data_IF_789473266173
#
_entry.id   IF_789473266173
#
_cell.length_a   1.000
_cell.length_b   1.000
_cell.length_c   1.000
_cell.angle_alpha   90.00
_cell.angle_beta   90.00
_cell.angle_gamma   90.00
#
_symmetry.space_group_name_H-M   'P 1'
#
loop_
_entity.id
_entity.type
_entity.pdbx_description
1 polymer ?
#
# COMPACT_ATOMS: atom_id res chain seq x y z
N UNK A 1 -0.07 -21.15 -4.49
CA UNK A 1 0.64 -19.98 -3.89
C UNK A 1 1.99 -19.52 -4.44
N UNK A 2 1.57 -18.25 -4.47
CA UNK A 2 3.35 -17.74 -4.73
C UNK A 2 4.26 -18.06 -3.90
N UNK A 3 5.41 -17.77 -4.72
CA UNK A 3 6.98 -17.82 -3.85
C UNK A 3 7.85 -16.72 -4.39
N UNK A 4 8.56 -16.26 -3.84
CA UNK A 4 9.94 -15.34 -4.15
C UNK A 4 10.70 -16.06 -4.34
N UNK A 5 11.69 -16.10 -5.30
CA UNK A 5 12.98 -17.10 -5.60
C UNK A 5 14.34 -15.68 -6.40
N UNK A 6 15.37 -16.07 -6.18
CA UNK A 6 16.64 -15.41 -5.96
C UNK A 6 16.47 -14.19 -7.36
N UNK A 7 15.78 -14.73 -8.70
CA UNK A 7 15.67 -13.92 -9.55
C UNK A 7 14.74 -12.88 -9.37
N UNK A 8 13.41 -13.39 -8.65
CA UNK A 8 12.92 -11.93 -8.53
C UNK A 8 13.25 -10.80 -7.31
N UNK A 9 14.44 -11.68 -6.24
CA UNK A 9 15.13 -10.28 -5.50
C UNK A 9 16.54 -9.84 -6.68
N UNK A 10 16.45 -10.07 -7.65
CA UNK A 10 17.32 -9.51 -8.50
C UNK A 10 16.33 -8.30 -9.25
N UNK A 11 15.40 -8.46 -9.69
CA UNK A 11 14.12 -7.75 -10.47
C UNK A 11 13.92 -6.67 -9.30
N UNK A 12 13.60 -7.33 -8.35
CA UNK A 12 13.15 -5.77 -7.32
C UNK A 12 13.83 -5.17 -6.88
N UNK A 13 15.71 -5.53 -7.05
CA UNK A 13 16.68 -4.39 -6.51
C UNK A 13 17.00 -3.43 -7.57
N UNK A 14 16.58 -4.08 -9.27
CA UNK A 14 17.14 -3.45 -9.85
C UNK A 14 16.24 -2.65 -10.59
N UNK A 15 14.60 -2.85 -10.45
CA UNK A 15 13.38 -2.55 -10.37
C UNK A 15 12.69 -1.51 -10.04
N UNK A 16 12.70 -1.94 -8.32
CA UNK A 16 12.00 -1.36 -7.77
C UNK A 16 10.98 -2.11 -7.06
N UNK A 17 10.09 -2.78 -7.96
CA UNK A 17 8.97 -3.62 -7.80
C UNK A 17 8.94 -5.27 -8.66
N UNK A 18 8.08 -5.21 -8.12
CA UNK A 18 7.93 -7.43 -8.76
C UNK A 18 6.59 -7.46 -8.64
N UNK A 19 6.05 -8.26 -10.22
CA UNK A 19 4.59 -8.74 -10.07
C UNK A 19 4.91 -10.50 -9.61
N UNK A 20 3.44 -10.47 -8.95
CA UNK A 20 3.30 -11.63 -8.33
C UNK A 20 2.22 -12.22 -9.36
N UNK A 21 2.15 -13.40 -10.10
CA UNK A 21 1.28 -13.69 -10.89
C UNK A 21 0.29 -15.28 -10.07
N UNK A 22 0.81 -15.73 -9.43
CA UNK A 22 0.10 -16.55 -8.50
C UNK A 22 -0.49 -16.05 -7.31
N UNK A 23 -1.95 -17.02 -7.26
CA UNK A 23 -2.71 -16.59 -5.93
C UNK A 23 -1.30 -16.28 -4.73
N UNK A 24 -1.60 -15.24 -4.09
CA UNK A 24 -0.96 -14.65 -2.48
C UNK A 24 -1.75 -15.64 -1.07
N UNK A 25 -3.01 -15.18 -1.26
CA UNK A 25 -3.92 -15.99 -0.59
C UNK A 25 -4.49 -17.42 -1.17
N UNK A 26 -4.79 -18.27 0.24
CA UNK A 26 -5.38 -19.21 -0.23
C UNK A 26 -6.79 -18.81 -0.18
N UNK A 27 -7.53 -19.91 -1.10
CA UNK A 27 -8.79 -19.52 -1.50
C UNK A 27 -9.87 -19.16 -0.33
N UNK A 28 -9.40 -19.98 0.54
CA UNK A 28 -10.50 -19.39 1.74
C UNK A 28 -10.50 -18.06 2.60
N UNK A 29 -8.82 -17.83 2.84
CA UNK A 29 -8.84 -16.52 3.43
C UNK A 29 -8.84 -15.14 2.11
N UNK A 30 -8.63 -15.58 0.84
CA UNK A 30 -8.94 -14.48 -0.33
C UNK A 30 -10.41 -13.80 -0.31
N UNK A 31 -11.11 -15.18 -0.28
CA UNK A 31 -12.58 -14.82 -0.51
C UNK A 31 -13.31 -14.37 0.86
N UNK A 32 -12.94 -14.26 2.23
CA UNK A 32 -12.72 -13.69 3.43
C UNK A 32 -12.85 -12.12 3.04
N UNK A 33 -11.42 -11.92 2.34
CA UNK A 33 -10.66 -10.35 2.16
C UNK A 33 -11.58 -9.43 1.00
N UNK A 34 -11.53 -10.93 0.04
CA UNK A 34 -13.42 -9.43 -0.85
C UNK A 34 -14.26 -9.39 -0.05
N UNK A 35 -15.01 -10.28 0.37
CA UNK A 35 -16.38 -10.25 1.08
C UNK A 35 -16.08 -8.70 2.37
N UNK A 36 -14.95 -9.50 3.41
CA UNK A 36 -14.92 -7.89 3.99
C UNK A 36 -14.30 -6.85 3.60
N UNK A 37 -13.81 -6.32 2.22
CA UNK A 37 -13.77 -5.29 1.76
C UNK A 37 -14.95 -4.65 1.09
N UNK A 38 -16.07 -5.85 0.64
CA UNK A 38 -17.49 -4.77 0.28
C UNK A 38 -18.08 -4.42 1.33
N UNK A 39 -18.10 -5.53 2.80
CA UNK A 39 -18.84 -4.94 3.54
C UNK A 39 -18.46 -4.13 4.17
N UNK A 40 -16.50 -3.63 4.48
CA UNK A 40 -16.60 -2.71 4.97
C UNK A 40 -16.24 -0.90 4.03
N UNK A 41 -16.38 -1.09 2.72
CA UNK A 41 -16.91 -0.14 1.93
C UNK A 41 -18.32 0.28 2.02
N UNK A 42 -19.29 -0.57 2.42
CA UNK A 42 -20.99 -0.57 2.40
C UNK A 42 -21.08 0.18 3.92
N UNK A 43 -20.29 -0.35 4.56
CA UNK A 43 -20.81 0.17 6.42
C UNK A 43 -19.77 1.41 6.68
N UNK A 44 -19.36 1.80 6.18
CA UNK A 44 -17.93 3.70 6.01
C UNK A 44 -19.03 4.57 5.13
N UNK A 45 -19.16 5.90 6.35
CA UNK A 45 -20.02 6.95 6.01
C UNK A 45 -19.24 7.42 4.36
N UNK A 46 -20.72 7.72 3.54
CA UNK A 46 -20.44 8.40 2.69
C UNK A 46 -20.10 9.97 3.06
N UNK A 47 -19.54 10.42 2.24
CA UNK A 47 -18.68 11.82 2.08
C UNK A 47 -19.72 13.11 1.98
N UNK A 48 -19.45 14.10 2.42
CA UNK A 48 -20.69 15.58 1.93
C UNK A 48 -21.79 15.27 0.66
N UNK A 49 -20.37 14.59 -0.15
CA UNK A 49 -21.03 14.74 -1.50
C UNK A 49 -22.21 13.20 -1.87
N UNK A 50 -21.98 12.73 -0.96
CA UNK A 50 -22.93 11.39 -1.16
C UNK A 50 -22.44 9.84 -1.97
N UNK A 51 -20.82 10.23 -2.14
CA UNK A 51 -19.82 9.13 -2.28
C UNK A 51 -19.52 8.43 -1.87
N UNK A 52 -19.02 6.74 -1.33
CA UNK A 52 -18.30 6.28 -0.71
C UNK A 52 -17.05 6.88 -0.55
N UNK A 53 -16.34 6.97 0.13
CA UNK A 53 -14.54 6.93 -0.04
C UNK A 53 -13.98 5.98 -0.51
N UNK A 54 -12.95 6.54 -1.47
CA UNK A 54 -12.12 5.96 -2.14
C UNK A 54 -11.02 4.83 -1.44
N UNK A 55 -10.72 5.02 -0.42
CA UNK A 55 -9.94 4.75 0.83
C UNK A 55 -9.74 4.90 1.97
N UNK A 56 -9.64 3.54 2.47
CA UNK A 56 -10.06 3.42 4.10
C UNK A 56 -8.60 3.24 4.63
N UNK A 57 -8.19 3.75 5.42
CA UNK A 57 -7.19 4.37 6.29
C UNK A 57 -6.92 3.24 7.64
N UNK A 58 -5.97 2.50 7.30
CA UNK A 58 -5.72 1.85 8.74
C UNK A 58 -6.92 1.57 9.32
N UNK A 59 -7.84 0.35 9.23
CA UNK A 59 -9.03 -0.23 9.28
C UNK A 59 -8.61 -1.30 10.49
N UNK A 60 -7.11 -1.45 10.42
CA UNK A 60 -7.03 -2.39 11.56
C UNK A 60 -6.79 -1.83 12.99
N UNK A 61 -6.89 -1.03 13.18
CA UNK A 61 -7.07 0.02 14.30
C UNK A 61 -8.14 0.07 15.24
N UNK A 62 -9.68 -0.15 14.09
CA UNK A 62 -10.19 -0.33 15.29
C UNK A 62 -11.36 -1.75 15.08
N UNK A 63 -10.70 -2.30 13.82
CA UNK A 63 -11.24 -3.97 13.36
C UNK A 63 -10.55 -4.45 13.43
N UNK A 64 -10.04 -5.62 14.66
CA UNK A 64 -8.78 -6.76 14.88
C UNK A 64 -8.93 -7.63 13.51
N UNK A 65 -9.98 -7.97 13.19
CA UNK A 65 -10.14 -9.01 11.97
C UNK A 65 -9.61 -8.72 10.99
N UNK A 66 -8.91 -7.65 10.64
CA UNK A 66 -7.94 -6.81 9.30
C UNK A 66 -6.62 -8.24 9.97
N UNK A 67 -5.97 -8.15 11.11
CA UNK A 67 -4.74 -8.71 11.35
C UNK A 67 -4.57 -10.35 10.80
N UNK A 68 -6.19 -10.76 10.53
CA UNK A 68 -5.90 -12.12 9.90
C UNK A 68 -5.42 -12.20 8.78
N UNK A 69 -5.25 -10.82 8.09
CA UNK A 69 -4.45 -10.95 6.95
C UNK A 69 -3.26 -10.40 6.90
N UNK A 70 -3.05 -9.19 7.81
CA UNK A 70 -1.75 -8.46 7.92
C UNK A 70 -0.36 -9.46 8.59
N UNK A 71 -1.47 -10.14 9.36
CA UNK A 71 -0.15 -11.48 10.19
C UNK A 71 -0.11 -12.89 9.33
N UNK A 72 -0.87 -12.70 8.39
CA UNK A 72 -0.52 -14.25 7.55
C UNK A 72 0.66 -14.68 6.95
N UNK A 73 0.70 -16.19 7.22
CA UNK A 73 2.07 -16.66 6.97
C UNK A 73 2.00 -16.34 5.16
N UNK A 74 1.01 -16.51 4.86
CA UNK A 74 0.72 -16.47 3.28
C UNK A 74 1.66 -15.19 2.51
N UNK A 75 1.01 -13.88 3.40
CA UNK A 75 1.66 -12.55 2.99
C UNK A 75 3.11 -12.59 3.70
N UNK A 76 3.42 -12.85 4.92
CA UNK A 76 4.63 -12.61 5.70
C UNK A 76 5.39 -13.44 5.05
N UNK A 77 5.44 -14.66 4.10
CA UNK A 77 6.70 -15.41 3.76
C UNK A 77 6.81 -14.83 2.22
N UNK A 78 5.98 -14.19 1.35
CA UNK A 78 6.48 -12.97 0.66
C UNK A 78 7.18 -11.86 0.54
N UNK A 79 6.74 -11.30 1.62
CA UNK A 79 7.84 -10.16 2.25
C UNK A 79 8.82 -10.61 3.09
N UNK A 80 8.83 -11.43 3.55
CA UNK A 80 10.23 -11.82 4.44
C UNK A 80 10.90 -11.69 3.90
N UNK A 81 11.46 -12.12 2.27
CA UNK A 81 12.56 -12.32 1.48
C UNK A 81 13.08 -10.58 0.90
N UNK A 82 12.24 -9.65 1.49
CA UNK A 82 12.70 -8.11 1.40
C UNK A 82 13.08 -7.48 2.61
N UNK A 83 12.38 -7.88 3.71
CA UNK A 83 12.46 -7.13 4.84
C UNK A 83 13.48 -7.99 6.31
N UNK A 84 13.68 -9.10 6.00
CA UNK A 84 14.08 -10.19 6.73
C UNK A 84 13.39 -10.71 7.57
N UNK A 85 13.47 -11.80 8.85
CA UNK A 85 12.60 -12.30 9.40
C UNK A 85 11.88 -11.87 10.48
N UNK A 86 12.03 -10.51 10.69
CA UNK A 86 11.86 -10.14 11.74
C UNK A 86 11.30 -8.51 11.20
N UNK A 87 9.71 -9.05 11.65
CA UNK A 87 8.62 -7.95 10.56
C UNK A 87 7.78 -7.27 11.21
N UNK A 88 7.83 -5.86 11.42
CA UNK A 88 6.53 -4.93 11.09
C UNK A 88 5.62 -4.46 10.30
N UNK A 89 4.37 -4.23 11.12
CA UNK A 89 3.63 -2.81 10.41
C UNK A 89 3.51 -1.83 10.66
N UNK A 90 2.67 -1.30 9.72
CA UNK A 90 2.62 -0.01 10.45
C UNK A 90 0.86 0.68 9.93
N UNK A 91 0.43 0.68 8.51
CA UNK A 91 -0.27 0.63 7.79
C UNK A 91 -0.92 -0.44 6.42
N UNK A 92 -2.25 -0.09 6.83
CA UNK A 92 -2.82 -0.97 5.70
C UNK A 92 -4.04 -0.20 5.65
N UNK A 93 -3.99 -0.17 3.98
CA UNK A 93 -5.32 0.69 3.29
C UNK A 93 -6.71 -0.59 2.34
N UNK A 94 -7.92 -0.05 2.35
CA UNK A 94 -8.63 -0.76 1.42
C UNK A 94 -8.54 -0.05 0.29
N UNK A 95 -8.33 0.41 -0.80
CA UNK A 95 -8.50 1.13 -2.37
C UNK A 95 -9.34 0.82 -3.20
N UNK A 96 -10.71 1.71 -3.69
CA UNK A 96 -11.33 1.28 -4.70
C UNK A 96 -11.71 2.80 -5.23
N UNK A 97 -11.52 2.33 -6.46
CA UNK A 97 -11.33 3.09 -8.00
C UNK A 97 -13.29 2.73 -8.43
N UNK A 98 -14.29 3.60 -8.23
CA UNK A 98 -15.68 2.68 -8.89
C UNK A 98 -15.27 3.25 -10.10
N UNK A 99 -16.43 2.48 -10.99
CA UNK A 99 -16.54 2.68 -12.37
C UNK A 99 -16.77 4.00 -12.60
N UNK A 100 -15.98 4.46 -13.73
CA UNK A 100 -16.39 6.20 -14.28
C UNK A 100 -15.67 7.53 -13.41
N UNK A 101 -15.84 6.94 -12.09
CA UNK A 101 -15.51 8.07 -11.24
C UNK A 101 -13.93 8.03 -10.03
N UNK A 102 -12.98 6.71 -10.57
CA UNK A 102 -12.16 6.46 -9.71
C UNK A 102 -10.84 7.85 -10.29
N UNK A 103 -10.91 8.40 -9.17
CA UNK A 103 -9.67 9.52 -8.57
C UNK A 103 -8.30 9.25 -9.14
N UNK A 104 -7.54 10.18 -10.17
CA UNK A 104 -6.04 10.47 -10.31
C UNK A 104 -5.20 10.46 -8.87
N UNK A 105 -4.58 9.68 -8.97
CA UNK A 105 -3.45 9.29 -7.93
C UNK A 105 -2.00 10.01 -8.77
N UNK A 106 -1.53 11.32 -8.57
CA UNK A 106 -0.33 11.75 -9.20
C UNK A 106 0.82 11.21 -8.91
N UNK A 107 1.94 11.50 -9.73
CA UNK A 107 3.10 11.12 -9.47
C UNK A 107 3.90 10.84 -8.29
N UNK A 108 4.10 9.80 -7.10
CA UNK A 108 4.55 10.18 -6.04
C UNK A 108 6.16 8.98 -5.39
N UNK A 109 6.36 9.06 -4.24
CA UNK A 109 6.81 8.50 -3.61
C UNK A 109 6.06 7.90 -2.15
N UNK A 110 6.01 6.81 -1.93
CA UNK A 110 5.41 6.56 -0.74
C UNK A 110 5.52 6.99 0.93
N UNK A 111 7.18 7.09 0.53
CA UNK A 111 8.30 7.56 1.57
C UNK A 111 8.40 9.10 1.87
N UNK A 112 7.71 9.84 0.79
CA UNK A 112 7.77 11.29 1.02
C UNK A 112 6.49 11.41 2.28
N UNK A 113 5.72 10.91 2.64
CA UNK A 113 4.49 10.95 3.83
C UNK A 113 4.86 10.55 4.67
N UNK A 114 6.00 9.29 5.01
CA UNK A 114 6.03 9.34 6.14
C UNK A 114 8.01 9.75 6.22
N UNK A 115 8.66 10.94 5.80
CA UNK A 115 9.50 11.15 5.92
C UNK A 115 10.33 11.24 7.40
N UNK A 116 11.18 10.47 7.66
CA UNK A 116 11.30 10.87 9.02
C UNK A 116 10.65 9.69 10.16
N UNK A 117 9.91 9.18 10.07
CA UNK A 117 9.08 8.17 10.47
C UNK A 117 9.58 7.00 10.89
N UNK A 118 10.89 6.84 10.26
CA UNK A 118 11.63 5.34 10.00
C UNK A 118 12.96 5.27 9.47
N UNK A 119 13.83 5.04 10.37
CA UNK A 119 14.83 4.98 9.64
C UNK A 119 15.88 3.78 9.68
N UNK A 120 16.84 3.15 8.23
CA UNK A 120 16.32 3.72 7.65
C UNK A 120 15.35 3.20 6.80
N UNK A 121 14.43 4.43 5.91
CA UNK A 121 13.62 3.88 5.04
C UNK A 121 13.24 2.71 4.67
N UNK A 122 13.22 1.57 5.13
CA UNK A 122 13.06 0.37 4.40
C UNK A 122 11.76 -0.18 4.53
N UNK A 123 10.64 0.65 3.62
CA UNK A 123 9.63 0.04 3.90
C UNK A 123 9.21 -0.81 2.45
N UNK A 124 8.65 -2.07 2.53
CA UNK A 124 8.10 -2.43 1.15
C UNK A 124 6.51 -2.75 1.57
N UNK A 125 6.22 -2.41 0.33
CA UNK A 125 4.95 -2.33 -0.31
C UNK A 125 4.00 -3.91 -0.63
N UNK A 126 3.31 -4.27 -0.07
CA UNK A 126 2.53 -5.24 -0.98
C UNK A 126 1.04 -4.77 -1.22
N UNK A 127 0.21 -4.99 -2.27
CA UNK A 127 -0.91 -4.44 -3.15
C UNK A 127 -1.12 -5.50 -3.96
N UNK A 128 -2.42 -6.36 -3.28
CA UNK A 128 -3.08 -8.01 -3.22
C UNK A 128 -4.26 -7.27 -3.61
N UNK A 129 -4.53 -7.65 -5.33
CA UNK A 129 -5.97 -7.07 -5.96
C UNK A 129 -7.20 -8.25 -5.38
N UNK A 130 -8.01 -7.58 -5.22
CA UNK A 130 -9.22 -8.12 -4.66
C UNK A 130 -10.25 -8.01 -6.34
N UNK A 131 -10.39 -7.19 -6.89
CA UNK A 131 -10.44 -6.91 -8.30
C UNK A 131 -9.37 -7.22 -9.55
N UNK A 132 -10.10 -7.33 -10.87
CA UNK A 132 -8.95 -7.28 -11.49
C UNK A 132 -8.56 -5.91 -11.63
N UNK A 133 -6.88 -5.70 -12.23
CA UNK A 133 -6.60 -4.42 -12.51
C UNK A 133 -5.74 -4.56 -13.71
N UNK A 134 -6.66 -3.38 -14.17
CA UNK A 134 -5.78 -3.00 -16.02
C UNK A 134 -5.22 -1.48 -16.00
N UNK A 135 -4.78 -1.29 -17.17
CA UNK A 135 -4.74 0.14 -17.35
C UNK A 135 -5.87 0.96 -17.68
N UNK A 136 -6.94 -0.07 -18.23
CA UNK A 136 -8.17 0.78 -18.45
C UNK A 136 -9.04 0.93 -17.24
N UNK A 137 -8.91 0.10 -15.84
CA UNK A 137 -9.43 1.01 -15.17
C UNK A 137 -8.66 1.43 -13.80
N UNK A 138 -7.43 1.83 -14.01
CA UNK A 138 -6.60 2.57 -13.18
C UNK A 138 -5.81 1.77 -12.41
N UNK A 139 -5.03 0.95 -12.89
CA UNK A 139 -4.11 0.28 -12.25
C UNK A 139 -2.99 1.21 -11.88
N UNK A 140 -2.07 0.36 -11.29
CA UNK A 140 -1.10 1.57 -10.50
C UNK A 140 0.29 1.39 -11.62
N UNK A 141 0.51 2.59 -12.20
CA UNK A 141 1.55 2.78 -12.74
C UNK A 141 3.18 3.38 -11.93
N UNK A 142 4.52 2.55 -12.15
CA UNK A 142 5.56 2.72 -11.80
C UNK A 142 6.72 3.63 -13.05
N UNK A 143 7.59 3.91 -12.23
CA UNK A 143 8.79 4.44 -13.24
C UNK A 143 10.23 3.43 -12.86
N UNK A 144 10.32 2.34 -13.08
CA UNK A 144 11.32 1.47 -12.66
C UNK A 144 12.75 2.00 -12.31
N UNK A 145 13.49 1.49 -11.49
CA UNK A 145 14.64 1.98 -11.35
C UNK A 145 14.60 3.29 -10.14
N UNK A 146 13.66 3.88 -10.15
CA UNK A 146 13.68 5.23 -9.06
C UNK A 146 13.95 5.37 -7.70
N UNK A 147 13.43 3.88 -7.27
CA UNK A 147 13.91 3.97 -5.88
C UNK A 147 15.12 4.02 -4.69
N UNK A 148 16.25 3.82 -6.17
CA UNK A 148 17.52 4.28 -5.44
C UNK A 148 17.97 5.98 -5.62
N UNK A 149 17.20 6.54 -6.16
CA UNK A 149 17.72 8.14 -6.30
C UNK A 149 17.30 9.14 -5.31
N UNK A 150 17.14 8.71 -4.18
CA UNK A 150 16.90 9.58 -2.85
C UNK A 150 15.91 9.64 -2.85
N UNK A 151 15.46 11.02 -2.60
CA UNK A 151 13.77 11.71 -2.32
C UNK A 151 13.64 12.71 -3.62
N UNK A 152 12.78 12.48 -3.69
CA UNK A 152 12.48 13.92 -4.57
C UNK A 152 11.78 14.93 -4.33
N UNK A 153 11.65 16.04 -5.54
CA UNK A 153 10.79 17.23 -4.89
C UNK A 153 9.25 17.85 -5.09
N UNK A 154 8.97 17.92 -4.49
CA UNK A 154 7.57 18.41 -4.37
C UNK A 154 7.07 19.90 -4.02
N UNK A 155 6.06 20.35 -4.92
CA UNK A 155 5.46 22.07 -4.85
C UNK A 155 4.02 21.20 -4.39
N UNK A 156 3.86 22.77 -3.56
CA UNK A 156 2.50 22.83 -2.87
C UNK A 156 1.06 22.35 -4.47
N UNK A 157 -0.08 21.96 -4.21
CA UNK A 157 -1.23 22.20 -5.47
C UNK A 157 -2.32 23.37 -4.90
N UNK A 158 -1.92 24.32 -5.55
CA UNK A 158 -3.26 25.39 -5.72
C UNK A 158 -4.91 24.91 -5.43
N UNK A 159 -5.14 23.81 -5.82
CA UNK A 159 -6.11 23.00 -6.05
C UNK A 159 -6.49 21.75 -5.30
N UNK A 160 -6.46 21.37 -3.90
CA UNK A 160 -6.39 20.29 -3.17
C UNK A 160 -7.91 19.62 -3.28
N UNK A 161 -8.88 20.12 -4.15
CA UNK A 161 -10.23 19.68 -4.46
C UNK A 161 -10.53 18.58 -5.20
N UNK A 162 -9.45 17.93 -5.21
CA UNK A 162 -9.70 16.83 -6.77
C UNK A 162 -9.09 15.45 -6.48
N UNK A 163 -7.52 16.09 -6.03
CA UNK A 163 -6.31 15.06 -5.92
C UNK A 163 -6.68 14.57 -4.53
N UNK A 164 -5.74 13.31 -4.54
CA UNK A 164 -5.88 12.56 -2.88
C UNK A 164 -4.64 13.68 -1.96
N UNK A 165 -3.73 14.21 -2.66
CA UNK A 165 -2.69 14.89 -1.88
C UNK A 165 -2.54 16.58 -1.84
N UNK A 166 -1.75 17.01 -0.99
CA UNK A 166 -1.68 18.19 -0.51
C UNK A 166 -0.63 18.64 -1.57
N UNK A 167 0.40 18.37 -2.16
CA UNK A 167 1.56 18.46 -2.59
C UNK A 167 1.51 17.63 -3.97
N UNK A 168 2.45 17.83 -5.17
CA UNK A 168 2.97 17.01 -6.40
C UNK A 168 4.16 17.03 -6.37
N UNK A 169 5.03 15.98 -6.91
CA UNK A 169 6.35 15.92 -7.11
C UNK A 169 6.76 16.47 -8.39
N UNK A 170 7.49 17.43 -8.80
CA UNK A 170 8.06 18.36 -9.59
C UNK A 170 7.69 18.07 -10.76
N UNK A 171 6.88 18.32 -11.93
CA UNK A 171 7.40 17.44 -13.62
C UNK A 171 8.46 16.77 -13.93
N UNK A 172 9.51 17.98 -13.83
CA UNK A 172 11.16 17.42 -14.45
C UNK A 172 11.51 16.49 -13.93
N UNK A 173 11.20 15.78 -12.68
CA UNK A 173 11.84 14.64 -12.29
C UNK A 173 11.04 13.54 -12.79
N UNK A 174 9.79 13.58 -13.50
CA UNK A 174 9.03 12.54 -14.16
C UNK A 174 9.37 11.89 -15.63
N UNK A 175 9.74 11.14 -15.95
CA UNK A 175 9.82 10.65 -17.22
C UNK A 175 8.93 9.79 -17.55
N UNK A 176 7.96 10.33 -17.60
CA UNK A 176 6.34 9.07 -17.94
C UNK A 176 6.43 8.13 -19.30
N UNK A 177 7.95 8.43 -19.97
CA UNK A 177 8.49 7.56 -21.29
C UNK A 177 8.34 6.11 -20.87
N UNK A 178 9.06 5.87 -19.73
CA UNK A 178 9.10 4.57 -19.05
C UNK A 178 8.27 4.16 -18.29
N UNK A 179 7.33 4.72 -18.28
CA UNK A 179 5.69 3.75 -17.18
C UNK A 179 5.80 3.35 -17.43
N UNK A 180 5.77 1.66 -16.46
CA UNK A 180 5.12 0.11 -16.46
C UNK A 180 3.59 0.18 -15.54
N UNK A 181 2.64 0.06 -16.23
CA UNK A 181 1.62 -0.32 -15.42
C UNK A 181 1.60 -1.83 -14.97
N UNK A 182 0.92 -1.53 -13.67
CA UNK A 182 1.23 -3.10 -12.97
C UNK A 182 -0.37 -3.64 -12.85
N UNK A 183 -0.41 -4.54 -14.03
CA UNK A 183 -1.32 -5.63 -14.06
C UNK A 183 -2.01 -6.41 -13.29
N UNK A 184 -2.89 -7.06 -12.80
CA UNK A 184 -3.01 -8.19 -12.09
C UNK A 184 -4.40 -8.49 -11.63
N UNK A 185 -4.85 -9.72 -11.90
CA UNK A 185 -6.07 -10.51 -11.18
C UNK A 185 -6.67 -10.90 -9.76
N UNK A 186 -7.50 -10.86 -9.43
CA UNK A 186 -8.09 -10.74 -8.70
C UNK A 186 -7.03 -11.94 -7.61
N UNK A 187 -6.54 -11.73 -6.59
CA UNK A 187 -5.89 -12.46 -5.82
C UNK A 187 -3.86 -12.42 -5.94
N UNK A 188 -3.84 -11.76 -7.64
CA UNK A 188 -2.58 -11.68 -7.58
C UNK A 188 -2.18 -10.23 -7.05
N UNK A 189 -0.96 -9.81 -6.78
CA UNK A 189 -0.15 -8.68 -6.30
C UNK A 189 0.82 -7.65 -6.75
N UNK A 190 1.80 -6.98 -6.47
CA UNK A 190 2.19 -6.25 -6.95
C UNK A 190 3.36 -5.72 -5.40
N UNK A 191 4.88 -6.16 -5.43
CA UNK A 191 5.26 -5.67 -4.09
C UNK A 191 6.34 -4.26 -4.84
N UNK A 192 6.49 -3.63 -4.21
CA UNK A 192 7.02 -2.00 -4.56
C UNK A 192 7.81 -1.37 -3.08
N UNK A 193 8.73 -0.69 -3.54
CA UNK A 193 9.58 -0.16 -2.54
C UNK A 193 9.07 0.91 -2.17
N UNK A 194 8.89 1.68 -0.93
CA UNK A 194 8.39 2.97 -0.81
C UNK A 194 9.01 4.36 -1.73
N UNK A 195 10.10 4.13 -1.77
CA UNK A 195 10.96 5.51 -2.85
C UNK A 195 10.91 4.94 -4.33
N UNK A 196 9.73 4.27 -4.95
CA UNK A 196 9.86 4.13 -6.41
C UNK A 196 8.70 5.07 -6.66
N UNK A 197 9.10 6.12 -7.68
CA UNK A 197 7.42 7.02 -8.12
C UNK A 197 6.83 6.35 -8.60
N UNK A 198 5.46 6.54 -8.47
CA UNK A 198 4.20 5.49 -8.88
C UNK A 198 3.25 6.84 -8.69
N UNK A 199 1.81 6.25 -9.48
CA UNK A 199 1.22 6.93 -9.39
C UNK A 199 -0.10 5.89 -10.13
N UNK A 200 -1.42 6.32 -10.68
CA UNK A 200 -2.63 5.34 -11.34
C UNK A 200 -3.57 6.57 -12.03
N UNK A 201 -3.74 6.06 -12.81
CA UNK A 201 -4.84 7.09 -13.91
C UNK A 201 -6.28 6.87 -13.61
N UNK A 202 -6.98 8.00 -13.61
CA UNK A 202 -8.65 8.17 -13.22
C UNK A 202 -9.34 6.60 -13.56
N UNK A 203 -9.66 5.71 -12.99
CA UNK A 203 -10.52 4.90 -13.34
C UNK A 203 -12.15 5.49 -13.96
N UNK A 204 -11.95 5.49 -15.95
CA UNK A 204 -12.82 5.83 -16.49
C UNK A 204 -13.81 4.60 -17.02
N UNK A 205 -13.37 3.63 -17.05
CA UNK A 205 -14.39 2.23 -17.36
C UNK A 205 -15.13 1.92 -16.74
N UNK A 206 -15.98 1.15 -17.14
CA UNK A 206 -17.59 0.35 -16.84
C UNK A 206 -17.33 -0.23 -15.55
N UNK A 207 -16.05 -0.83 -15.32
CA UNK A 207 -15.70 -2.13 -14.02
C UNK A 207 -14.72 -1.16 -12.95
N UNK A 208 -15.51 -1.21 -11.75
CA UNK A 208 -14.26 -0.95 -10.64
C UNK A 208 -13.02 -1.62 -10.15
N UNK A 209 -12.12 -1.44 -9.33
CA UNK A 209 -10.69 -1.99 -9.26
C UNK A 209 -10.66 -1.65 -7.43
N UNK A 210 -10.45 -2.79 -6.85
CA UNK A 210 -10.49 -2.85 -5.59
C UNK A 210 -8.74 -3.42 -5.15
N UNK A 211 -8.28 -3.30 -3.74
CA UNK A 211 -7.20 -3.64 -3.30
C UNK A 211 -7.11 -3.20 -2.06
N UNK A 212 -5.97 -4.31 -1.44
CA UNK A 212 -5.66 -4.47 -0.32
C UNK A 212 -4.02 -4.24 -0.30
N UNK A 213 -3.83 -3.05 0.37
CA UNK A 213 -2.41 -2.42 0.41
C UNK A 213 -1.67 -2.25 1.97
N UNK A 214 -0.86 -3.36 2.20
CA UNK A 214 0.16 -3.32 3.52
C UNK A 214 1.14 -2.90 3.60
N UNK A 215 1.80 -2.04 4.50
CA UNK A 215 3.18 -1.56 4.23
C UNK A 215 3.97 -2.15 5.80
N UNK A 216 5.10 -2.77 5.40
CA UNK A 216 5.67 -3.31 6.41
C UNK A 216 7.05 -3.02 6.21
N UNK A 217 7.88 -3.55 7.35
CA UNK A 217 9.31 -2.63 6.95
C UNK A 217 10.06 -3.85 8.51
N UNK A 218 11.58 -3.79 8.21
CA UNK A 218 12.14 -4.45 9.37
C UNK A 218 12.46 -3.97 10.32
N UNK A 219 12.31 -4.75 11.16
CA UNK A 219 12.38 -4.43 12.60
C UNK A 219 14.00 -3.83 12.94
N UNK A 220 14.74 -3.92 12.12
CA UNK A 220 15.55 -3.21 12.27
C UNK A 220 15.77 -2.06 12.02
N UNK A 221 14.85 -1.53 11.30
CA UNK A 221 14.54 0.06 11.29
C UNK A 221 13.48 0.41 12.52
N UNK A 222 14.30 1.86 12.96
CA UNK A 222 13.81 2.55 14.31
C UNK A 222 12.30 3.18 13.63
N UNK A 223 11.03 2.86 14.49
CA UNK A 223 10.33 4.01 14.66
C UNK A 223 10.48 5.24 14.90
N UNK A 224 10.47 6.54 14.42
CA UNK A 224 10.53 7.61 14.73
C UNK A 224 9.38 8.59 14.59
N UNK A 225 8.24 8.49 13.97
CA UNK A 225 7.04 8.39 14.00
C UNK A 225 6.29 8.74 15.23
N UNK A 226 5.08 9.41 15.50
CA UNK A 226 4.04 9.95 16.74
C UNK A 226 3.74 8.71 16.96
N UNK A 227 3.64 8.32 18.30
CA UNK A 227 3.19 7.27 18.34
C UNK A 227 1.13 7.41 18.67
N UNK A 228 1.00 8.96 18.38
CA UNK A 228 -0.69 9.18 18.70
C UNK A 228 -1.32 9.27 17.08
N UNK A 229 0.09 9.68 16.51
CA UNK A 229 -0.55 9.80 14.73
C UNK A 229 -0.56 8.40 13.99
N UNK A 230 0.66 7.41 14.52
CA UNK A 230 1.01 6.38 13.76
C UNK A 230 0.61 5.03 14.83
N UNK A 231 -0.19 3.81 14.50
CA UNK A 231 0.67 2.59 14.96
C UNK A 231 1.52 1.60 14.19
N UNK A 232 2.23 1.06 15.11
CA UNK A 232 3.54 -0.02 14.73
C UNK A 232 2.36 -1.49 15.45
N UNK A 233 3.03 -2.60 14.75
CA UNK A 233 2.74 -3.60 15.21
C UNK A 233 3.96 -4.66 15.16
N UNK A 234 4.44 -5.75 15.69
CA UNK A 234 4.86 -6.45 15.28
C UNK A 234 4.46 -7.71 14.39
N UNK A 235 4.71 -8.05 13.53
CA UNK A 235 3.59 -9.18 12.29
C UNK A 235 4.67 -10.28 12.92
N UNK A 236 5.81 -10.14 12.59
CA UNK A 236 7.02 -12.06 13.14
C UNK A 236 7.98 -11.58 14.00
N UNK A 237 8.33 -12.56 14.43
CA UNK A 237 10.06 -12.37 14.75
C UNK A 237 9.85 -11.56 16.27
N UNK A 238 11.10 -10.61 16.34
CA UNK A 238 11.34 -9.46 17.45
C UNK A 238 11.91 -8.79 16.67
N UNK A 239 12.04 -7.49 17.88
CA UNK A 239 12.09 -6.06 17.78
C UNK A 239 13.68 -6.18 18.04
N UNK A 240 14.80 -5.53 16.82
CA UNK A 240 16.09 -5.19 17.06
C UNK A 240 16.48 -3.21 17.45
N UNK A 241 15.02 -2.39 17.14
CA UNK A 241 15.77 -1.24 17.17
C UNK A 241 14.84 -0.55 18.50
N UNK A 242 14.25 -0.93 19.64
CA UNK A 242 13.94 -0.68 20.29
C UNK A 242 12.14 -0.20 20.06
N UNK A 243 11.77 -0.24 19.19
CA UNK A 243 10.28 0.35 19.43
C UNK A 243 9.15 0.04 20.04
N UNK A 244 8.43 0.66 19.83
CA UNK A 244 7.25 0.46 20.87
C UNK A 244 6.02 0.33 19.89
N UNK A 245 5.78 -1.31 19.91
CA UNK A 245 4.62 -1.69 19.37
C UNK A 245 3.14 -1.52 20.33
N UNK A 246 2.53 -1.17 19.19
CA UNK A 246 0.90 -1.11 19.81
C UNK A 246 0.70 -2.60 19.78
N UNK A 247 -0.86 -2.90 20.75
CA UNK A 247 -1.84 -3.70 21.06
C UNK A 247 -2.71 -4.53 19.96
N UNK A 248 -2.55 -5.89 19.19
CA UNK A 248 -3.37 -5.90 17.96
C UNK A 248 -4.59 -6.00 18.73
N UNK A 249 -4.57 -6.26 19.86
CA UNK A 249 -5.77 -6.63 20.39
C UNK A 249 -6.97 -5.91 21.15
N UNK A 250 -6.06 -4.49 21.00
CA UNK A 250 -6.86 -3.36 21.30
C UNK A 250 -7.08 -2.37 20.07
N UNK A 251 -8.21 -1.88 20.05
CA UNK A 251 -8.97 -0.38 19.28
C UNK A 251 -7.71 0.89 19.25
N UNK A 252 -7.87 1.69 18.38
CA UNK A 252 -6.98 3.06 18.22
C UNK A 252 -8.06 3.95 17.92
N UNK A 253 -8.39 4.69 18.52
CA UNK A 253 -9.49 5.67 17.51
C UNK A 253 -8.46 6.30 16.44
N UNK A 254 -8.62 6.43 15.44
CA UNK A 254 -8.21 7.61 14.50
C UNK A 254 -8.14 8.95 14.76
N UNK A 255 -7.54 9.71 14.93
CA UNK A 255 -7.68 11.00 15.08
C UNK A 255 -8.08 11.67 13.74
N UNK A 256 -9.50 11.48 13.57
CA UNK A 256 -10.53 12.33 12.78
C UNK A 256 -10.45 12.07 11.24
N UNK A 257 -9.66 10.52 10.70
CA UNK A 257 -10.10 10.02 9.31
C UNK A 257 -10.82 8.93 9.66
N UNK A 258 -12.03 9.11 9.08
CA UNK A 258 -12.86 7.86 8.69
C UNK A 258 -13.55 8.17 6.99
#
# INVERSE_FOLDING_TARGET
MAKIEQTHLDSYKEDGYLLIKEPVLNATLFEKLRNYSDELFDRVPKKGNGKAPQLIDCPHWVDPVVFDWLFSDDILDLIEPFTGPDIAIFASHFLRKPPGEGKNITWHEDSAYWDKMIQPMEVVSINIAIEPQSQGNGCMKVIPGTHVFGYSDYEPMDDPTGEVFLRKMKPDQIDESKAVYLETEPNQAHIHDARIVHGSEPNTSSSSRSCFAIRYFSTKCKWMGDPESFHIYLARGKDHAGNSFADPEKSYKPAGLI
#
